data_IF_643566010694
#
_entry.id   IF_643566010694
#
_cell.length_a   1.000
_cell.length_b   1.000
_cell.length_c   1.000
_cell.angle_alpha   90.00
_cell.angle_beta   90.00
_cell.angle_gamma   90.00
#
_symmetry.space_group_name_H-M   'P 1'
#
loop_
_entity.id
_entity.type
_entity.pdbx_description
1 polymer ?
#
# COMPACT_ATOMS: atom_id res chain seq x y z
N UNK A 1 11.37 -4.59 -8.93
CA UNK A 1 9.81 -4.19 -7.51
C UNK A 1 8.88 -4.24 -8.50
N UNK A 2 7.83 -4.99 -8.26
CA UNK A 2 6.31 -4.33 -8.98
C UNK A 2 5.69 -3.62 -8.26
N UNK A 3 4.34 -3.35 -8.75
CA UNK A 3 3.78 -2.50 -8.25
C UNK A 3 2.64 -3.37 -7.16
N UNK A 4 2.13 -2.92 -6.51
CA UNK A 4 1.53 -4.26 -5.37
C UNK A 4 0.15 -3.29 -5.74
N UNK A 5 -0.94 -3.77 -5.60
CA UNK A 5 -2.62 -3.59 -4.72
C UNK A 5 -2.54 -3.22 -3.17
N UNK A 6 -2.91 -1.57 -3.59
CA UNK A 6 -3.06 -1.24 -2.13
C UNK A 6 -4.42 -0.90 -1.94
N UNK A 7 -5.57 -0.54 -2.45
CA UNK A 7 -6.55 -0.69 -3.14
C UNK A 7 -7.60 -1.51 -3.71
N UNK A 8 -8.40 -2.41 -3.26
CA UNK A 8 -8.75 -3.43 -3.83
C UNK A 8 -9.84 -3.11 -4.69
N UNK A 9 -10.46 -2.09 -4.96
CA UNK A 9 -12.23 -1.79 -5.71
C UNK A 9 -12.27 -0.16 -5.02
N UNK A 10 -12.51 0.48 -5.77
CA UNK A 10 -13.11 2.14 -5.86
C UNK A 10 -14.04 2.12 -6.68
N UNK A 11 -15.40 2.41 -6.41
CA UNK A 11 -16.48 3.15 -7.53
C UNK A 11 -15.83 3.61 -8.56
N UNK A 12 -16.97 3.79 -9.55
CA UNK A 12 -16.37 4.83 -11.06
C UNK A 12 -17.53 5.78 -10.42
N UNK A 13 -17.18 7.14 -10.23
CA UNK A 13 -17.84 8.28 -10.31
C UNK A 13 -17.37 9.41 -11.07
N UNK A 14 -17.69 9.01 -12.76
CA UNK A 14 -17.29 10.31 -13.50
C UNK A 14 -18.05 11.60 -13.27
N UNK A 15 -17.45 12.71 -14.14
CA UNK A 15 -16.18 12.39 -14.52
C UNK A 15 -14.73 12.92 -13.71
N UNK A 16 -14.84 12.88 -12.76
CA UNK A 16 -13.92 13.60 -11.74
C UNK A 16 -13.43 11.92 -10.65
N UNK A 17 -14.15 11.33 -10.40
CA UNK A 17 -13.28 10.15 -9.91
C UNK A 17 -12.92 10.41 -7.96
N UNK A 18 -13.98 11.14 -7.72
CA UNK A 18 -12.79 11.82 -6.32
C UNK A 18 -12.84 11.08 -5.27
N UNK A 19 -13.54 9.39 -4.82
CA UNK A 19 -12.16 8.57 -4.43
C UNK A 19 -11.14 8.30 -4.66
N UNK A 20 -10.72 8.15 -6.11
CA UNK A 20 -9.81 7.76 -6.52
C UNK A 20 -8.28 8.80 -6.54
N UNK A 21 -9.09 9.86 -6.72
CA UNK A 21 -8.45 11.33 -6.38
C UNK A 21 -7.32 11.48 -5.17
N UNK A 22 -8.42 11.17 -4.18
CA UNK A 22 -8.32 11.20 -2.49
C UNK A 22 -7.26 10.13 -2.17
N UNK A 23 -7.77 8.78 -2.39
CA UNK A 23 -6.64 8.44 -2.38
C UNK A 23 -5.56 7.53 -2.69
N UNK A 24 -5.32 8.64 -4.07
CA UNK A 24 -4.09 8.54 -4.54
C UNK A 24 -3.27 9.86 -3.78
N UNK A 25 -3.74 11.38 -3.50
CA UNK A 25 -3.48 12.48 -2.91
C UNK A 25 -3.50 11.69 -1.49
N UNK A 26 -3.86 11.04 -0.85
CA UNK A 26 -3.47 10.32 0.41
C UNK A 26 -2.24 9.97 0.84
N UNK A 27 -1.66 8.36 0.03
CA UNK A 27 -0.45 8.10 -0.08
C UNK A 27 0.32 8.90 -0.35
N UNK A 28 0.17 9.84 -1.24
CA UNK A 28 1.00 10.82 -1.52
C UNK A 28 2.01 11.58 -0.80
N UNK A 29 0.85 11.93 -0.03
CA UNK A 29 0.97 12.90 1.39
C UNK A 29 1.72 12.41 2.34
N UNK A 30 1.41 11.31 2.67
CA UNK A 30 2.01 10.67 3.98
C UNK A 30 3.38 10.03 3.23
N UNK A 31 3.41 9.64 1.77
CA UNK A 31 5.12 9.82 1.71
C UNK A 31 5.77 10.75 1.72
N UNK A 32 5.11 12.18 1.25
CA UNK A 32 6.11 13.10 1.47
C UNK A 32 6.43 13.44 2.98
N UNK A 33 5.83 13.14 3.46
CA UNK A 33 5.21 13.16 5.14
C UNK A 33 6.55 12.42 6.21
N UNK A 34 7.06 11.14 5.11
CA UNK A 34 7.92 10.23 6.13
C UNK A 34 9.05 9.46 5.31
N UNK A 35 9.27 9.97 4.16
CA UNK A 35 10.08 9.64 3.05
C UNK A 35 11.24 10.41 3.71
N UNK A 36 12.68 9.67 3.01
CA UNK A 36 13.86 9.99 3.41
C UNK A 36 14.36 10.68 2.05
N UNK A 37 15.24 11.23 1.90
CA UNK A 37 15.93 11.83 0.81
C UNK A 37 16.05 10.78 -0.16
N UNK A 38 16.18 10.63 -1.61
CA UNK A 38 16.32 10.32 -2.61
C UNK A 38 15.46 8.52 -2.30
N UNK A 39 15.00 8.37 -1.34
CA UNK A 39 13.74 7.08 -1.24
C UNK A 39 12.70 7.58 -2.54
N UNK A 40 12.35 6.30 -2.85
CA UNK A 40 11.19 6.37 -3.75
C UNK A 40 10.13 5.32 -2.81
N UNK A 41 8.86 5.27 -3.34
CA UNK A 41 7.61 5.03 -2.90
C UNK A 41 7.98 3.48 -2.32
N UNK A 42 8.68 2.85 -3.50
CA UNK A 42 8.31 1.54 -3.37
C UNK A 42 9.36 1.08 -2.27
N UNK A 43 10.76 1.81 -2.11
CA UNK A 43 11.68 1.80 -1.14
C UNK A 43 11.37 2.29 0.75
N UNK A 44 10.36 3.62 0.22
CA UNK A 44 9.64 3.95 1.63
C UNK A 44 9.21 2.71 2.52
N UNK A 45 8.07 1.83 1.40
CA UNK A 45 7.01 1.03 2.07
C UNK A 45 8.46 -0.33 2.28
N UNK A 46 9.05 -0.58 1.50
CA UNK A 46 10.12 -1.80 2.11
C UNK A 46 11.15 -1.45 3.32
N UNK A 47 11.18 0.00 3.92
CA UNK A 47 11.69 0.24 4.72
C UNK A 47 10.78 0.31 6.15
N UNK A 48 9.80 0.65 5.92
CA UNK A 48 8.40 0.95 7.26
C UNK A 48 8.07 -0.46 7.28
N UNK A 49 7.77 -1.01 6.41
CA UNK A 49 7.06 -2.26 5.99
C UNK A 49 5.54 -1.81 5.37
N UNK A 50 4.61 -3.29 5.25
CA UNK A 50 3.29 -2.74 4.84
C UNK A 50 2.68 -2.69 5.68
N UNK A 51 2.76 -3.08 7.00
CA UNK A 51 1.47 -2.77 8.29
C UNK A 51 1.41 -1.11 8.27
N UNK A 52 2.76 -0.73 8.64
CA UNK A 52 2.76 0.94 9.09
C UNK A 52 1.94 1.42 7.74
N UNK A 53 2.42 1.02 6.56
CA UNK A 53 1.76 1.84 5.14
C UNK A 53 0.56 1.78 5.31
N UNK A 54 -0.59 1.15 5.80
CA UNK A 54 -1.99 1.09 5.79
C UNK A 54 -2.08 1.48 7.50
N UNK A 55 -1.42 1.78 8.31
CA UNK A 55 -1.66 2.16 9.37
C UNK A 55 -1.45 3.51 9.16
N UNK A 56 -0.61 4.05 8.71
CA UNK A 56 -0.08 5.34 8.54
C UNK A 56 -1.20 6.15 7.26
N UNK A 57 -1.62 5.17 5.77
CA UNK A 57 -2.89 6.37 5.83
C UNK A 57 -3.89 6.01 5.34
N UNK A 58 -4.31 4.70 6.66
CA UNK A 58 -5.68 5.01 7.21
C UNK A 58 -6.04 4.04 5.78
N UNK A 59 -5.95 3.12 5.10
CA UNK A 59 -6.30 2.56 4.24
C UNK A 59 -6.75 1.13 5.16
N UNK A 60 -7.59 0.36 4.65
CA UNK A 60 -8.32 -0.97 5.46
C UNK A 60 -7.59 -1.68 4.73
N UNK A 61 -6.63 -3.04 5.27
CA UNK A 61 -6.26 -4.09 4.75
C UNK A 61 -7.38 -5.06 5.01
N UNK A 62 -7.92 -5.40 3.69
CA UNK A 62 -8.48 -6.71 3.20
C UNK A 62 -8.32 -7.73 3.00
N UNK A 63 -9.04 -8.36 2.94
CA UNK A 63 -8.43 -10.26 2.23
C UNK A 63 -7.64 -10.60 0.84
N UNK A 64 -8.27 -9.35 0.03
CA UNK A 64 -8.04 -8.93 -1.40
C UNK A 64 -6.30 -8.56 -1.59
N UNK A 65 -5.91 -8.40 -0.61
CA UNK A 65 -4.11 -8.04 -0.76
C UNK A 65 -3.57 -8.95 -0.61
N UNK A 66 -4.35 -10.02 0.11
CA UNK A 66 -3.12 -11.36 -0.26
C UNK A 66 -3.46 -11.93 -1.37
N UNK A 67 -2.22 -12.46 -2.13
CA UNK A 67 -1.91 -13.10 -3.17
C UNK A 67 -2.68 -14.20 -3.03
N UNK A 68 -3.42 -15.03 -4.38
CA UNK A 68 -4.11 -15.90 -4.23
C UNK A 68 -3.87 -16.95 -5.37
N UNK A 69 -3.02 -16.61 -6.72
CA UNK A 69 -2.24 -16.60 -7.63
C UNK A 69 -1.44 -18.03 -7.22
N UNK A 70 -1.11 -19.00 -8.51
CA UNK A 70 -0.41 -19.61 -8.42
C UNK A 70 1.42 -18.98 -7.82
N UNK A 71 1.77 -19.84 -7.01
CA UNK A 71 2.60 -19.59 -6.18
C UNK A 71 3.00 -18.42 -5.41
N UNK A 72 1.69 -17.97 -4.90
CA UNK A 72 1.13 -16.48 -4.10
C UNK A 72 2.08 -17.18 -2.43
N UNK A 73 2.21 -18.42 -2.55
CA UNK A 73 3.17 -18.29 -0.76
C UNK A 73 4.07 -18.10 -1.18
N UNK A 74 4.95 -17.28 -2.22
CA UNK A 74 6.31 -16.69 -1.99
C UNK A 74 6.05 -15.09 -1.98
N UNK A 75 4.69 -14.40 -1.55
CA UNK A 75 4.59 -13.04 -1.27
C UNK A 75 4.22 -13.17 0.41
N UNK A 76 3.98 -13.73 1.10
CA UNK A 76 3.45 -14.18 2.32
C UNK A 76 4.81 -13.88 3.23
N UNK A 77 4.50 -13.54 4.09
CA UNK A 77 5.69 -13.50 5.49
C UNK A 77 6.06 -14.35 5.71
N UNK A 78 7.22 -15.09 5.44
CA UNK A 78 7.72 -16.54 6.11
C UNK A 78 8.80 -16.28 7.05
N UNK A 79 8.46 -15.03 8.01
CA UNK A 79 9.33 -14.94 9.04
C UNK A 79 8.75 -14.31 10.46
N UNK A 80 9.58 -14.29 11.36
CA UNK A 80 8.96 -13.65 12.94
C UNK A 80 8.76 -12.43 12.87
N UNK A 81 9.84 -11.45 12.31
CA UNK A 81 9.96 -10.13 12.42
C UNK A 81 8.62 -9.28 12.52
N UNK A 82 7.45 -9.45 13.40
CA UNK A 82 6.47 -8.35 13.00
C UNK A 82 6.91 -7.08 13.59
N UNK A 83 6.36 -5.94 13.36
CA UNK A 83 6.11 -5.07 14.08
C UNK A 83 4.70 -4.84 14.98
N UNK A 84 4.13 -4.23 16.14
CA UNK A 84 2.67 -4.62 16.59
C UNK A 84 2.73 -2.59 16.79
#
# INVERSE_FOLDING_TARGET
>A
MFTKLAIPFLPNNPPRWPEAVDAVKNIIEVYAGDAKPFERVGEWIERIGWQKFFDMTGIEFTKYHLDDFRFAGTTYRRSTHNRY
#
